data_IF_100016378785
#
_entry.id   IF_100016378785
#
_cell.length_a   1.000
_cell.length_b   1.000
_cell.length_c   1.000
_cell.angle_alpha   90.00
_cell.angle_beta   90.00
_cell.angle_gamma   90.00
#
_symmetry.space_group_name_H-M   'P 1'
#
loop_
_entity.id
_entity.type
_entity.pdbx_description
1 polymer ?
#
# COMPACT_ATOMS: atom_id res chain seq x y z
N UNK A 1 -2.97 -16.28 -13.07
CA UNK A 1 -3.61 -16.17 -12.04
C UNK A 1 -4.08 -14.58 -12.07
N UNK A 2 -4.84 -14.28 -12.10
CA UNK A 2 -4.86 -12.50 -12.08
C UNK A 2 -6.00 -12.03 -10.86
N UNK A 3 -6.97 -10.57 -10.73
CA UNK A 3 -6.74 -9.83 -9.48
C UNK A 3 -8.10 -9.44 -10.57
N UNK A 4 -9.28 -9.88 -9.90
CA UNK A 4 -11.07 -10.07 -10.16
C UNK A 4 -11.80 -9.12 -8.92
N UNK A 5 -11.81 -7.87 -9.75
CA UNK A 5 -12.56 -6.48 -9.17
C UNK A 5 -13.56 -6.54 -8.78
N UNK A 6 -15.04 -6.76 -7.53
CA UNK A 6 -16.13 -6.71 -7.54
C UNK A 6 -15.93 -5.18 -6.86
N UNK A 7 -17.23 -4.53 -7.57
CA UNK A 7 -17.29 -3.54 -7.32
C UNK A 7 -16.30 -2.27 -6.96
N UNK A 8 -15.39 -2.21 -8.17
CA UNK A 8 -13.85 -1.97 -8.07
C UNK A 8 -12.88 -2.02 -7.04
N UNK A 9 -13.56 -2.67 -6.55
CA UNK A 9 -12.61 -3.33 -4.70
C UNK A 9 -11.97 -4.79 -4.78
N UNK A 10 -11.10 -4.90 -4.34
CA UNK A 10 -10.80 -6.41 -3.71
C UNK A 10 -10.26 -6.14 -2.40
N UNK A 11 -11.23 -6.81 -1.53
CA UNK A 11 -10.10 -7.49 0.07
C UNK A 11 -9.35 -8.89 0.43
N UNK A 12 -8.38 -8.49 1.29
CA UNK A 12 -7.67 -9.92 1.36
C UNK A 12 -7.50 -10.84 0.24
N UNK A 13 -7.11 -10.41 -1.02
CA UNK A 13 -6.63 -10.95 -1.81
C UNK A 13 -5.16 -12.00 -1.95
N UNK A 14 -4.75 -13.03 -2.40
CA UNK A 14 -3.84 -14.07 -2.33
C UNK A 14 -2.46 -13.25 -2.49
N UNK A 15 -1.66 -12.63 -1.87
CA UNK A 15 -0.75 -11.50 -1.96
C UNK A 15 0.48 -11.76 -1.98
N UNK A 16 1.04 -13.04 -1.58
CA UNK A 16 1.80 -13.98 -2.31
C UNK A 16 1.81 -14.80 -3.44
N UNK A 17 0.52 -15.27 -3.84
CA UNK A 17 0.29 -15.77 -4.44
C UNK A 17 -0.05 -14.50 -6.26
N UNK A 18 0.17 -13.31 -5.81
CA UNK A 18 -0.01 -12.56 -6.70
C UNK A 18 1.18 -11.35 -7.27
N UNK A 19 2.00 -11.41 -6.19
CA UNK A 19 3.30 -10.25 -5.86
C UNK A 19 4.44 -11.49 -5.81
N UNK A 20 3.92 -12.52 -4.81
CA UNK A 20 5.61 -13.19 -4.73
C UNK A 20 6.17 -13.04 -3.42
N UNK A 21 7.79 -12.79 -3.25
CA UNK A 21 8.29 -12.11 -2.85
C UNK A 21 8.56 -10.70 -2.52
N UNK A 22 8.40 -9.44 -1.65
CA UNK A 22 8.36 -8.05 -2.09
C UNK A 22 9.34 -7.83 -0.99
N UNK A 23 10.62 -7.52 -1.54
CA UNK A 23 11.45 -6.27 -0.92
C UNK A 23 11.46 -5.27 -0.95
N UNK A 24 11.46 -4.75 -0.18
CA UNK A 24 11.20 -3.10 0.51
C UNK A 24 12.86 -2.28 -0.55
N UNK A 25 11.98 -1.45 -1.28
CA UNK A 25 12.91 -0.43 -1.68
C UNK A 25 13.05 1.04 -1.02
N UNK A 26 11.99 1.60 -1.02
CA UNK A 26 11.91 2.76 -0.15
C UNK A 26 10.74 3.70 0.42
N UNK A 27 10.56 4.32 1.21
CA UNK A 27 9.33 4.82 1.36
C UNK A 27 9.49 6.61 1.31
N UNK A 28 7.84 7.10 0.47
CA UNK A 28 7.64 8.17 0.24
C UNK A 28 6.52 8.91 1.05
N UNK A 29 6.19 10.05 2.00
CA UNK A 29 5.24 10.57 2.26
C UNK A 29 4.62 11.66 1.60
N UNK A 30 3.46 11.68 1.30
CA UNK A 30 2.45 12.76 0.89
C UNK A 30 1.99 13.36 1.58
N UNK A 31 2.19 14.61 1.87
CA UNK A 31 1.47 15.89 2.91
C UNK A 31 0.02 16.54 2.07
N UNK A 32 -0.64 16.73 2.81
CA UNK A 32 -1.60 17.85 2.22
C UNK A 32 -1.23 19.36 2.10
N UNK A 33 -2.20 19.83 1.08
CA UNK A 33 -1.71 20.76 0.84
C UNK A 33 -3.41 21.91 1.45
N UNK A 34 -2.69 22.92 2.17
CA UNK A 34 -3.82 24.08 2.26
C UNK A 34 -4.30 24.43 1.45
N UNK A 35 -5.41 25.40 1.53
CA UNK A 35 -6.03 26.14 0.96
C UNK A 35 -5.47 27.10 -0.32
N UNK A 36 -3.96 27.53 -0.07
CA UNK A 36 -3.39 28.14 -0.76
C UNK A 36 -2.15 27.33 -1.23
N UNK A 37 -2.35 26.48 -1.64
CA UNK A 37 -1.96 25.03 -2.17
C UNK A 37 -0.26 25.17 -1.50
N UNK A 38 0.09 25.56 -0.29
CA UNK A 38 1.55 24.82 0.29
C UNK A 38 1.08 23.60 1.02
N UNK A 39 2.37 23.25 0.94
CA UNK A 39 2.92 22.01 1.62
C UNK A 39 2.40 22.04 3.25
N UNK A 40 2.06 21.33 3.73
CA UNK A 40 1.81 21.30 5.67
C UNK A 40 2.20 20.06 6.03
N UNK A 41 2.39 20.22 7.29
CA UNK A 41 3.08 18.82 7.79
C UNK A 41 1.98 17.68 8.27
N UNK A 42 1.62 17.75 7.60
CA UNK A 42 -0.01 16.55 7.32
C UNK A 42 0.01 15.64 6.59
N UNK A 43 0.77 14.45 7.27
CA UNK A 43 1.03 13.14 6.24
C UNK A 43 -0.43 12.66 5.79
N UNK A 44 -0.72 13.18 4.29
CA UNK A 44 -2.29 12.27 3.83
C UNK A 44 -1.87 10.99 3.23
N UNK A 45 -0.55 10.58 3.06
CA UNK A 45 -0.83 9.24 2.32
C UNK A 45 0.32 8.68 2.28
N UNK A 46 1.70 7.40 2.85
CA UNK A 46 2.30 7.21 2.89
C UNK A 46 2.57 5.75 1.60
N UNK A 47 3.57 5.79 1.20
CA UNK A 47 3.39 4.93 -0.35
C UNK A 47 5.10 3.97 -0.26
N UNK A 48 4.90 2.98 -0.20
CA UNK A 48 5.77 2.12 0.46
C UNK A 48 6.09 1.42 -1.55
N UNK A 49 7.34 1.64 -1.90
CA UNK A 49 7.59 1.09 -3.18
C UNK A 49 8.58 -0.35 -2.94
N UNK A 50 7.91 -1.26 -3.31
CA UNK A 50 8.71 -2.69 -2.98
C UNK A 50 8.90 -3.10 -4.69
N UNK A 51 9.78 -3.96 -4.56
CA UNK A 51 10.19 -5.43 -5.74
C UNK A 51 9.28 -6.40 -5.40
N UNK A 52 8.80 -6.80 -6.49
CA UNK A 52 7.59 -7.77 -6.48
C UNK A 52 8.51 -9.10 -7.42
N UNK A 53 9.43 -10.02 -7.25
CA UNK A 53 10.25 -10.85 -7.51
C UNK A 53 8.64 -11.44 -9.06
N UNK A 54 7.64 -11.96 -8.04
CA UNK A 54 6.63 -12.46 -9.16
C UNK A 54 6.09 -11.67 -10.34
N UNK A 55 5.96 -10.63 -10.71
CA UNK A 55 5.78 -9.30 -11.78
C UNK A 55 6.94 -8.91 -12.55
N UNK A 56 8.16 -9.41 -11.77
CA UNK A 56 9.84 -8.28 -11.95
C UNK A 56 9.76 -6.81 -12.44
N UNK A 57 9.12 -6.48 -11.31
CA UNK A 57 9.11 -4.76 -11.30
C UNK A 57 8.33 -4.42 -9.89
N UNK A 58 8.41 -3.16 -10.33
CA UNK A 58 7.88 -2.01 -8.32
C UNK A 58 6.87 -2.08 -8.69
N UNK A 59 5.94 -2.13 -7.49
CA UNK A 59 4.84 -1.49 -7.19
C UNK A 59 5.06 -0.71 -5.93
N UNK A 60 3.89 0.60 -6.04
CA UNK A 60 3.36 1.08 -5.19
C UNK A 60 2.38 0.84 -3.85
N UNK A 61 2.71 0.73 -2.76
CA UNK A 61 1.81 0.02 -1.70
C UNK A 61 1.23 1.55 -0.64
N UNK A 62 0.22 1.99 -0.71
CA UNK A 62 0.06 2.97 0.10
C UNK A 62 -0.61 2.44 1.76
N UNK A 63 -0.23 2.90 2.69
CA UNK A 63 -0.24 2.43 4.17
C UNK A 63 -0.74 3.55 4.65
N UNK A 64 -0.78 3.06 6.11
CA UNK A 64 -1.37 4.35 7.19
C UNK A 64 -1.12 5.59 7.41
N UNK A 65 -1.62 6.46 7.21
CA UNK A 65 -0.61 7.66 7.28
C UNK A 65 -0.14 8.08 8.66
N UNK A 66 -0.19 7.57 9.62
CA UNK A 66 0.36 7.03 10.51
C UNK A 66 0.97 5.71 11.32
N UNK A 67 1.23 5.15 10.46
CA UNK A 67 1.83 4.02 10.40
C UNK A 67 3.51 4.01 10.69
N UNK A 68 4.16 4.02 11.52
CA UNK A 68 5.47 4.03 11.95
C UNK A 68 6.18 2.65 11.35
N UNK A 69 7.24 3.05 10.20
CA UNK A 69 8.04 2.09 9.64
C UNK A 69 9.32 2.14 10.65
N UNK A 70 9.35 1.12 10.78
CA UNK A 70 11.24 0.74 11.94
C UNK A 70 11.71 -0.51 11.57
N UNK A 71 12.99 -0.43 11.65
CA UNK A 71 13.67 -1.82 11.63
C UNK A 71 13.66 -2.84 10.33
N UNK A 72 13.06 -1.92 9.45
CA UNK A 72 13.23 -2.66 7.39
C UNK A 72 14.28 -1.77 6.60
N UNK A 73 15.14 -2.52 6.35
CA UNK A 73 16.47 -1.88 5.21
C UNK A 73 15.88 -1.85 4.09
N UNK A 74 16.84 -1.32 2.86
CA UNK A 74 16.63 -1.48 1.83
C UNK A 74 16.50 -2.81 1.20
N UNK A 75 16.45 -3.58 0.39
CA UNK A 75 16.37 -4.43 -0.23
C UNK A 75 15.40 -5.66 1.09
N UNK A 76 15.30 -5.81 2.47
CA UNK A 76 14.52 -6.59 3.04
C UNK A 76 13.42 -6.67 2.79
N UNK A 77 13.14 -8.19 2.91
CA UNK A 77 11.97 -9.27 2.60
C UNK A 77 10.61 -8.69 3.51
N UNK A 78 10.09 -7.76 3.24
CA UNK A 78 8.84 -7.38 3.69
C UNK A 78 7.29 -8.19 3.47
N UNK A 79 6.25 -8.51 4.87
CA UNK A 79 5.00 -8.67 4.77
C UNK A 79 4.16 -7.43 5.32
N UNK A 80 2.68 -7.33 4.07
CA UNK A 80 1.60 -6.62 4.16
C UNK A 80 0.72 -6.88 5.42
N UNK A 81 0.80 -6.05 6.67
CA UNK A 81 -0.51 -5.99 7.51
C UNK A 81 -1.59 -5.31 7.45
N UNK A 82 -1.99 -6.09 8.10
CA UNK A 82 -3.78 -5.50 9.05
C UNK A 82 -4.70 -6.10 6.91
N UNK A 83 -5.45 -5.45 7.08
CA UNK A 83 -6.08 -5.20 5.72
C UNK A 83 -5.53 -4.70 4.31
N UNK A 84 -5.73 -5.73 3.40
CA UNK A 84 -5.18 -5.60 2.05
C UNK A 84 -6.03 -5.03 1.31
N UNK A 85 -6.30 -4.50 0.53
CA UNK A 85 -7.26 -3.90 -0.53
C UNK A 85 -6.48 -3.24 -1.54
N UNK A 86 -7.16 -3.72 -2.91
CA UNK A 86 -6.86 -2.91 -4.31
C UNK A 86 -8.04 -2.28 -4.87
N UNK A 87 -8.09 -1.06 -4.77
CA UNK A 87 -9.06 -0.32 -5.45
C UNK A 87 -8.57 0.25 -6.41
N UNK A 88 -9.57 -0.24 -7.86
CA UNK A 88 -9.71 -0.11 -9.17
C UNK A 88 -10.16 1.52 -9.48
N UNK A 89 -9.78 2.36 -10.77
CA UNK A 89 -10.80 3.21 -11.22
C UNK A 89 -10.30 3.21 -12.41
N UNK A 90 -11.16 3.78 -13.15
CA UNK A 90 -11.55 4.55 -14.60
C UNK A 90 -11.32 5.89 -14.39
N UNK A 91 -10.66 6.22 -15.24
CA UNK A 91 -10.65 7.87 -15.23
C UNK A 91 -11.03 8.20 -16.96
N UNK A 92 -11.58 9.04 -17.22
CA UNK A 92 -11.78 9.57 -18.71
C UNK A 92 -11.43 11.01 -18.94
N UNK A 93 -10.71 11.68 -19.68
CA UNK A 93 -10.15 13.00 -19.84
C UNK A 93 -10.08 13.20 -21.22
N UNK A 94 -10.47 14.72 -21.80
CA UNK A 94 -10.27 15.24 -22.94
C UNK A 94 -8.29 15.09 -23.28
N UNK A 95 -8.13 14.08 -24.48
CA UNK A 95 -6.64 14.27 -24.97
C UNK A 95 -6.37 15.11 -25.67
N UNK A 96 -5.17 15.26 -26.60
CA UNK A 96 -4.81 16.02 -27.84
C UNK A 96 -5.93 15.70 -28.45
N UNK A 97 -6.24 16.84 -29.70
CA UNK A 97 -6.84 16.80 -30.60
C UNK A 97 -8.75 16.22 -30.51
N UNK A 98 -9.32 16.98 -29.58
CA UNK A 98 -10.76 16.57 -29.12
C UNK A 98 -10.59 15.18 -29.06
N UNK A 99 -9.33 13.88 -28.79
CA UNK A 99 -9.87 12.27 -28.82
C UNK A 99 -10.26 12.39 -27.04
N UNK A 100 -11.07 11.19 -26.98
CA UNK A 100 -11.45 10.49 -25.91
C UNK A 100 -10.44 9.79 -25.04
N UNK A 101 -9.66 10.00 -24.33
CA UNK A 101 -8.97 8.99 -23.55
C UNK A 101 -9.31 8.56 -22.64
N UNK A 102 -8.69 7.63 -22.29
CA UNK A 102 -9.34 6.63 -20.74
C UNK A 102 -8.37 5.90 -20.31
N UNK A 103 -8.06 5.92 -18.75
CA UNK A 103 -6.92 5.16 -18.33
C UNK A 103 -7.26 4.73 -17.00
N UNK A 104 -7.56 3.00 -17.21
CA UNK A 104 -7.15 2.23 -16.26
C UNK A 104 -6.17 2.23 -15.14
N UNK A 105 -6.25 1.94 -13.57
CA UNK A 105 -5.05 1.48 -12.53
C UNK A 105 -6.09 1.45 -11.60
N UNK A 106 -5.47 0.81 -10.97
CA UNK A 106 -5.40 -0.19 -9.38
C UNK A 106 -4.69 0.99 -8.58
N UNK A 107 -4.94 0.37 -7.16
CA UNK A 107 -4.25 1.13 -5.76
C UNK A 107 -3.99 0.04 -4.70
N UNK A 108 -3.39 -0.59 -4.67
CA UNK A 108 -2.98 -1.36 -3.28
C UNK A 108 -3.14 -0.54 -2.15
N UNK A 109 -3.78 -0.86 -0.86
CA UNK A 109 -3.46 -0.66 0.20
C UNK A 109 -3.41 -1.25 1.14
N UNK A 110 -2.80 -1.12 2.11
CA UNK A 110 -2.53 -1.87 3.72
C UNK A 110 -2.06 -1.26 4.80
N UNK A 111 -2.85 -1.99 6.12
CA UNK A 111 -2.59 -0.93 7.48
C UNK A 111 -1.03 -0.69 7.62
N UNK A 112 -0.44 -1.36 7.23
CA UNK A 112 1.27 -1.32 7.42
C UNK A 112 1.98 -2.27 6.94
N UNK A 113 3.72 -2.25 7.08
CA UNK A 113 4.41 -3.22 6.59
C UNK A 113 5.16 -3.83 7.65
N UNK A 114 5.77 -5.11 7.39
CA UNK A 114 6.87 -5.48 8.66
C UNK A 114 7.33 -6.18 7.43
N UNK A 115 8.99 -6.59 8.15
CA UNK A 115 10.17 -7.76 7.49
C UNK A 115 9.55 -8.95 7.87
N UNK A 116 9.68 -9.58 7.15
CA UNK A 116 9.53 -10.85 6.91
C UNK A 116 9.81 -11.62 7.86
N UNK A 117 9.88 -12.67 8.29
CA UNK A 117 10.65 -13.23 9.51
C UNK A 117 10.93 -12.91 11.38
N UNK A 118 10.47 -11.53 10.80
CA UNK A 118 10.10 -11.23 11.93
C UNK A 118 9.33 -11.70 12.63
N UNK A 119 9.72 -12.22 14.23
CA UNK A 119 8.55 -12.52 15.30
C UNK A 119 7.70 -11.67 15.46
N UNK A 120 6.29 -12.58 14.91
CA UNK A 120 4.70 -11.70 15.21
C UNK A 120 5.50 -11.23 16.62
N UNK A 121 5.26 -9.55 16.80
CA UNK A 121 4.74 -9.23 17.98
C UNK A 121 3.19 -9.42 18.53
N UNK A 122 2.83 -10.38 19.14
CA UNK A 122 1.61 -10.33 20.06
C UNK A 122 1.70 -9.25 21.24
N UNK A 123 0.26 -8.05 20.06
CA UNK A 123 0.24 -7.09 21.49
C UNK A 123 0.18 -7.92 23.02
N UNK A 124 0.40 -7.16 24.04
CA UNK A 124 0.28 -7.72 25.01
C UNK A 124 -1.63 -7.65 25.19
N UNK A 125 -1.58 -9.15 25.61
CA UNK A 125 -3.21 -9.34 26.20
C UNK A 125 -3.31 -8.51 27.94
N UNK A 126 -4.43 -7.83 27.62
CA UNK A 126 -4.64 -6.94 28.49
C UNK A 126 -4.65 -8.06 29.95
N UNK A 127 -4.25 -7.79 30.90
CA UNK A 127 -4.23 -8.83 32.31
C UNK A 127 -5.72 -8.58 32.61
N UNK A 128 -6.16 -10.03 32.87
CA UNK A 128 -7.20 -10.42 33.10
C UNK A 128 -7.17 -10.38 34.23
N UNK A 129 -8.08 -9.24 34.83
CA UNK A 129 -8.52 -8.93 36.52
C UNK A 129 -9.30 -9.98 36.73
N UNK A 130 -8.64 -11.16 37.98
CA UNK A 130 -9.74 -11.98 38.63
C UNK A 130 -10.48 -10.95 39.21
N UNK A 131 -11.54 -11.32 39.80
CA UNK A 131 -12.31 -11.01 40.82
C UNK A 131 -13.10 -12.56 41.82
#
# INVERSE_FOLDING_TARGET
>A
MGLTFENNTIQNFDIKGTFGTMNFLEVNQIFERDTENRVTDIVREQRVTVYSEKLNDQIEIAIAPDYEIKGIEYDDEIELTGEVTALAWLSTYEGYNNSVQSEQAFKIRAAGIRKAGAAKTVSPAQPVKDK
#
